data_IF_640805398641
#
_entry.id   IF_640805398641
#
_cell.length_a   1.000
_cell.length_b   1.000
_cell.length_c   1.000
_cell.angle_alpha   90.00
_cell.angle_beta   90.00
_cell.angle_gamma   90.00
#
_symmetry.space_group_name_H-M   'P 1'
#
loop_
_entity.id
_entity.type
_entity.pdbx_description
1 polymer ?
#
# COMPACT_ATOMS: atom_id res chain seq x y z
N UNK A 1 -20.97 5.34 -0.23
CA UNK A 1 -19.94 5.84 -0.84
C UNK A 1 -19.74 4.37 -2.02
N UNK A 2 -19.90 4.66 -3.15
CA UNK A 2 -19.69 3.86 -4.80
C UNK A 2 -18.15 3.88 -4.25
N UNK A 3 -17.67 2.63 -4.14
CA UNK A 3 -15.87 2.68 -4.16
C UNK A 3 -15.67 2.16 -5.46
N UNK A 4 -14.61 2.58 -6.09
CA UNK A 4 -14.04 1.90 -7.10
C UNK A 4 -14.13 0.52 -7.20
N UNK A 5 -14.77 -0.11 -8.32
CA UNK A 5 -15.02 -1.78 -8.73
C UNK A 5 -13.85 -2.97 -8.89
N UNK A 6 -12.58 -1.55 -8.75
CA UNK A 6 -11.12 -2.49 -9.22
C UNK A 6 -10.26 -2.40 -8.08
N UNK A 7 -9.39 -3.03 -7.21
CA UNK A 7 -8.45 -2.92 -6.52
C UNK A 7 -7.37 -3.01 -7.25
N UNK A 8 -6.31 -1.64 -6.80
CA UNK A 8 -5.14 -1.75 -7.91
C UNK A 8 -4.48 -3.39 -7.02
N UNK A 9 -4.46 -3.46 -5.65
CA UNK A 9 -3.38 -4.78 -4.93
C UNK A 9 -4.34 -5.26 -4.17
N UNK A 10 -4.68 -6.63 -4.23
CA UNK A 10 -5.69 -6.87 -3.50
C UNK A 10 -5.42 -7.30 -1.93
N UNK A 11 -5.88 -6.67 -0.55
CA UNK A 11 -5.80 -7.25 0.41
C UNK A 11 -5.05 -8.55 0.41
N UNK A 12 -3.85 -8.74 1.45
CA UNK A 12 -4.01 -10.09 1.97
C UNK A 12 -3.26 -9.77 3.31
N UNK A 13 -4.04 -11.00 3.95
CA UNK A 13 -4.14 -10.95 5.82
C UNK A 13 -2.18 -10.72 6.46
N UNK A 14 -2.29 -9.67 7.32
CA UNK A 14 -1.03 -10.06 8.04
C UNK A 14 -0.08 -12.10 8.58
N UNK A 15 1.35 -11.81 7.72
CA UNK A 15 1.43 -13.18 7.96
C UNK A 15 3.15 -12.90 8.93
N UNK A 16 3.54 -12.51 9.86
CA UNK A 16 4.38 -12.11 10.16
C UNK A 16 5.58 -13.47 10.69
N UNK A 17 6.75 -13.55 10.12
CA UNK A 17 7.58 -14.94 10.26
C UNK A 17 7.69 -15.29 11.68
N UNK A 18 7.51 -16.79 12.36
CA UNK A 18 8.69 -17.17 13.36
C UNK A 18 9.88 -17.46 13.41
N UNK A 19 10.61 -17.20 14.38
CA UNK A 19 10.58 -16.87 15.20
C UNK A 19 10.55 -14.76 15.53
N UNK A 20 9.93 -14.22 14.88
CA UNK A 20 9.86 -12.23 15.15
C UNK A 20 9.01 -12.09 16.15
N UNK A 21 9.37 -11.13 16.48
CA UNK A 21 8.20 -10.14 17.38
C UNK A 21 7.25 -9.48 16.44
N UNK A 22 6.01 -9.46 17.52
CA UNK A 22 4.91 -8.86 16.64
C UNK A 22 5.28 -7.27 15.39
N UNK A 23 4.61 -7.85 14.37
CA UNK A 23 4.75 -6.88 13.14
C UNK A 23 3.88 -5.46 13.54
N UNK A 24 3.93 -4.48 13.03
CA UNK A 24 3.51 -3.29 12.88
C UNK A 24 2.56 -2.82 11.41
N UNK A 25 1.03 -3.27 10.97
CA UNK A 25 0.64 -3.23 9.97
C UNK A 25 0.67 -1.78 10.30
N UNK A 26 0.60 -0.87 8.97
CA UNK A 26 0.33 0.73 9.27
C UNK A 26 -0.93 0.80 7.87
N UNK A 27 -1.41 1.45 8.32
CA UNK A 27 -2.93 2.11 7.38
C UNK A 27 -2.57 3.39 6.87
N UNK A 28 -2.03 3.93 5.96
CA UNK A 28 -2.06 5.72 5.58
C UNK A 28 -2.91 5.60 4.98
N UNK A 29 -3.76 7.10 4.28
CA UNK A 29 -4.81 7.81 3.77
C UNK A 29 -4.56 9.48 3.20
N UNK A 30 -4.31 9.50 2.26
CA UNK A 30 -3.83 10.35 1.17
C UNK A 30 -4.71 11.28 1.10
N UNK A 31 -4.51 12.46 0.35
CA UNK A 31 -5.71 13.11 -0.39
C UNK A 31 -4.82 12.62 -1.83
N UNK A 32 -5.80 12.33 -2.76
CA UNK A 32 -5.92 11.75 -4.48
C UNK A 32 -5.24 12.89 -5.40
N UNK A 33 -3.90 13.10 -5.32
CA UNK A 33 -3.54 14.13 -6.63
C UNK A 33 -4.41 14.09 -7.77
N UNK A 34 -4.51 15.36 -8.22
CA UNK A 34 -5.34 15.91 -9.46
C UNK A 34 -4.71 15.00 -10.72
N UNK A 35 -5.38 14.10 -11.43
CA UNK A 35 -5.20 13.41 -12.37
C UNK A 35 -4.06 12.03 -12.01
N UNK A 36 -3.95 12.31 -10.92
CA UNK A 36 -2.90 10.69 -10.50
C UNK A 36 -4.64 9.41 -10.20
N UNK A 37 -4.73 8.96 -11.41
CA UNK A 37 -5.92 7.98 -11.47
C UNK A 37 -5.11 6.22 -11.42
N UNK A 38 -6.13 5.46 -11.23
CA UNK A 38 -5.27 3.78 -11.36
C UNK A 38 -4.36 3.46 -12.36
N UNK A 39 -4.52 3.69 -13.28
CA UNK A 39 -3.16 3.69 -14.52
C UNK A 39 -2.37 4.11 -14.19
N UNK A 40 -2.26 5.21 -13.91
CA UNK A 40 -0.80 5.92 -13.82
C UNK A 40 -0.27 5.77 -12.23
N UNK A 41 -1.23 5.40 -11.19
CA UNK A 41 -0.38 4.68 -10.26
C UNK A 41 0.32 2.84 -10.49
N UNK A 42 -0.56 2.27 -11.57
CA UNK A 42 0.17 0.89 -11.88
C UNK A 42 1.21 1.23 -12.49
N UNK A 43 1.46 2.24 -13.61
CA UNK A 43 2.93 2.64 -13.82
C UNK A 43 3.95 2.98 -13.24
N UNK A 44 3.66 4.13 -12.18
CA UNK A 44 4.40 4.89 -11.62
C UNK A 44 4.89 4.12 -10.49
N UNK A 45 4.69 3.01 -10.56
CA UNK A 45 4.88 2.36 -9.32
C UNK A 45 5.28 1.03 -9.80
N UNK A 46 5.45 0.43 -11.51
CA UNK A 46 5.61 -0.84 -11.76
C UNK A 46 4.72 -1.60 -11.04
N UNK A 47 3.61 -1.35 -11.27
CA UNK A 47 2.96 -2.85 -10.89
C UNK A 47 2.51 -3.72 -11.64
N UNK A 48 3.05 -5.28 -11.44
CA UNK A 48 2.42 -6.51 -12.30
C UNK A 48 0.75 -6.54 -12.56
N UNK A 49 0.24 -6.89 -13.45
CA UNK A 49 -1.26 -7.04 -12.96
C UNK A 49 -1.75 -8.03 -12.40
N UNK A 50 -1.05 -8.95 -11.80
CA UNK A 50 -0.96 -9.75 -10.57
C UNK A 50 0.38 -9.08 -9.78
N UNK A 51 -0.33 -9.01 -8.31
CA UNK A 51 0.77 -8.30 -7.04
C UNK A 51 0.90 -9.55 -6.26
N UNK A 52 1.91 -10.64 -6.51
CA UNK A 52 2.22 -11.79 -5.86
C UNK A 52 3.11 -10.81 -4.46
N UNK A 53 3.12 -12.17 -3.14
CA UNK A 53 3.12 -11.83 -2.25
C UNK A 53 4.93 -11.22 -2.30
N UNK A 54 5.81 -11.75 -3.16
CA UNK A 54 7.42 -11.67 -3.25
C UNK A 54 7.82 -9.63 -3.61
N UNK A 55 6.63 -9.04 -4.55
CA UNK A 55 6.35 -8.10 -4.75
C UNK A 55 5.97 -6.58 -3.68
N UNK A 56 5.70 -7.32 -2.62
CA UNK A 56 5.45 -6.67 -1.36
C UNK A 56 6.61 -6.52 -0.37
N UNK A 57 7.79 -6.96 -0.46
CA UNK A 57 8.75 -7.77 0.11
C UNK A 57 9.71 -5.92 -0.22
N UNK A 58 9.84 -5.64 0.52
CA UNK A 58 11.00 -4.30 0.60
C UNK A 58 10.08 -3.18 0.15
N UNK A 59 9.25 -2.87 0.41
CA UNK A 59 8.42 -1.48 0.16
C UNK A 59 8.99 -0.28 0.77
N UNK A 60 9.13 0.50 0.12
CA UNK A 60 9.68 1.73 0.29
C UNK A 60 8.81 2.71 0.50
N UNK A 61 7.74 3.36 1.43
CA UNK A 61 7.39 3.78 1.30
C UNK A 61 7.23 5.63 1.09
N UNK A 62 8.15 6.04 1.58
CA UNK A 62 8.88 7.42 0.78
C UNK A 62 9.17 7.76 -0.33
N UNK A 63 9.96 6.58 -1.17
CA UNK A 63 9.78 6.54 -2.10
C UNK A 63 8.92 6.67 -3.13
N UNK A 64 7.63 5.36 -2.90
CA UNK A 64 6.13 5.50 -3.45
C UNK A 64 5.38 7.05 -3.55
N UNK A 65 5.51 7.49 -2.03
CA UNK A 65 5.03 8.72 -1.62
C UNK A 65 5.13 9.78 -2.67
N UNK A 66 6.93 9.96 -2.75
CA UNK A 66 7.02 10.88 -4.24
C UNK A 66 7.05 10.66 -5.72
N UNK A 67 6.91 9.32 -5.88
CA UNK A 67 6.33 8.80 -6.86
C UNK A 67 5.74 9.53 -7.58
N UNK A 68 4.40 9.42 -6.75
CA UNK A 68 2.88 9.40 -6.81
C UNK A 68 2.14 10.85 -6.67
N UNK A 69 3.41 11.60 -5.86
CA UNK A 69 3.44 13.07 -5.88
C UNK A 69 2.05 13.24 -4.30
N UNK A 70 2.35 12.30 -3.35
CA UNK A 70 1.46 12.34 -2.49
C UNK A 70 1.84 14.02 -1.85
N UNK A 71 0.86 14.20 -0.91
CA UNK A 71 1.09 15.08 0.07
C UNK A 71 1.13 14.73 1.37
N UNK A 72 0.52 15.27 2.44
CA UNK A 72 0.65 15.09 4.10
C UNK A 72 -0.64 13.76 3.88
N UNK A 73 0.23 12.98 5.33
CA UNK A 73 -1.27 11.76 5.41
C UNK A 73 -2.45 12.09 6.11
N UNK A 74 -3.33 12.51 6.13
CA UNK A 74 -4.81 12.79 6.13
C UNK A 74 -5.17 11.94 7.31
N UNK A 75 -5.05 10.76 7.44
CA UNK A 75 -5.36 9.62 8.34
C UNK A 75 -4.24 8.95 8.34
N UNK A 76 -4.11 8.26 9.90
CA UNK A 76 -3.70 6.49 10.20
C UNK A 76 -3.74 5.62 10.98
N UNK A 77 -3.86 4.75 10.62
CA UNK A 77 -3.97 3.66 12.11
C UNK A 77 -3.05 2.81 11.66
N UNK A 78 -2.70 1.68 13.05
CA UNK A 78 -1.99 0.51 13.12
C UNK A 78 -2.59 -0.70 13.66
N UNK A 79 -2.33 -1.86 14.02
CA UNK A 79 -2.60 -3.07 14.46
C UNK A 79 -0.91 -3.78 14.46
N UNK A 80 -1.02 -4.48 15.86
CA UNK A 80 0.28 -5.23 16.13
C UNK A 80 -0.52 -6.43 15.99
N UNK A 81 0.32 -7.54 15.66
CA UNK A 81 0.42 -9.34 15.61
C UNK A 81 1.37 -9.79 15.09
N UNK A 82 1.45 -11.06 15.87
CA UNK A 82 2.41 -12.15 15.66
C UNK A 82 1.86 -13.30 14.89
N UNK A 83 2.47 -14.64 14.60
CA UNK A 83 2.11 -15.75 14.29
C UNK A 83 1.75 -16.65 15.34
#
# INVERSE_FOLDING_TARGET
LEGASEWLVPYLPPGPPKPSSAHRYVFLVFEQPQGLDADKVRSLLKLAPEVKLTARLWWNQETSEKKLGLGEVLAGNYFLTAA
#
